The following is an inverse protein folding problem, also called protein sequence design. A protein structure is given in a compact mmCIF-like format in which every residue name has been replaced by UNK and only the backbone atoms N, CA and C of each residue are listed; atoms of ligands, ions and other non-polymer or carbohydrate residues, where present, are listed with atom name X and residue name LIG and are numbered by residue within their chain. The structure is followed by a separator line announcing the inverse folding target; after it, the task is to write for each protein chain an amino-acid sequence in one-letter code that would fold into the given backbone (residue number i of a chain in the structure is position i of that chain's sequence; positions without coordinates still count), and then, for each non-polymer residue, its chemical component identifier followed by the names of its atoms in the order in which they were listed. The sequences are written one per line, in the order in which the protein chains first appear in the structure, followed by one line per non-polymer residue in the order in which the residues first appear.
data_IF_112608618700
#
_entry.id   IF_112608618700
#
_cell.length_a   1.000
_cell.length_b   1.000
_cell.length_c   1.000
_cell.angle_alpha   90.00
_cell.angle_beta   90.00
_cell.angle_gamma   90.00
#
_symmetry.space_group_name_H-M   'P 1'
#
loop_
_entity.id
_entity.type
_entity.pdbx_description
1 polymer ?
#
# COMPACT_ATOMS: atom_id res chain seq x y z
N UNK A 1 -4.02 -3.44 -14.78
CA UNK A 1 -3.99 -4.20 -15.35
C UNK A 1 -4.16 -5.85 -14.75
N UNK A 2 -3.76 -6.31 -13.64
CA UNK A 2 -3.84 -7.12 -13.12
C UNK A 2 -6.10 -7.36 -12.73
N UNK A 3 -6.68 -6.58 -12.93
CA UNK A 3 -8.03 -6.36 -12.89
C UNK A 3 -8.44 -7.29 -13.73
N UNK A 4 -7.91 -6.60 -14.88
CA UNK A 4 -8.14 -7.25 -16.63
C UNK A 4 -8.00 -9.12 -16.32
N UNK A 5 -6.57 -9.25 -15.89
CA UNK A 5 -6.44 -10.86 -15.55
C UNK A 5 -7.70 -11.59 -14.82
N UNK A 6 -8.46 -11.19 -13.87
CA UNK A 6 -9.59 -11.14 -12.91
C UNK A 6 -10.57 -11.63 -14.34
N UNK A 7 -10.97 -10.78 -14.96
CA UNK A 7 -11.68 -10.62 -16.05
C UNK A 7 -11.59 -12.14 -17.09
N UNK A 8 -9.73 -11.97 -17.13
CA UNK A 8 -9.56 -13.84 -18.24
C UNK A 8 -10.01 -14.60 -17.45
N UNK A 9 -10.13 -14.98 -15.96
CA UNK A 9 -10.63 -16.16 -15.14
C UNK A 9 -9.13 -15.90 -14.00
N UNK A 10 -8.14 -15.64 -14.04
CA UNK A 10 -7.38 -15.58 -13.06
C UNK A 10 -8.10 -15.13 -11.90
N UNK A 11 -8.29 -16.28 -10.86
CA UNK A 11 -8.61 -15.77 -10.20
C UNK A 11 -8.22 -15.30 -8.84
N UNK A 12 -6.69 -15.43 -8.51
CA UNK A 12 -5.30 -14.97 -7.41
C UNK A 12 -4.34 -14.64 -8.53
N UNK A 13 -4.39 -13.46 -8.32
CA UNK A 13 -2.66 -12.72 -9.13
C UNK A 13 -2.38 -11.49 -8.04
N UNK A 14 -0.90 -11.82 -8.57
CA UNK A 14 -0.70 -11.05 -7.61
C UNK A 14 0.76 -10.71 -8.61
N UNK A 15 1.54 -9.33 -8.43
CA UNK A 15 2.90 -8.58 -8.88
C UNK A 15 3.76 -7.97 -7.88
N UNK A 16 5.08 -8.33 -7.20
CA UNK A 16 6.06 -7.47 -7.17
C UNK A 16 6.86 -6.90 -7.92
N UNK A 17 6.50 -5.55 -8.23
CA UNK A 17 7.66 -4.26 -9.33
C UNK A 17 7.90 -3.16 -9.01
N UNK A 18 8.23 -2.25 -9.63
CA UNK A 18 8.20 -1.36 -9.69
C UNK A 18 7.15 -0.18 -10.13
N UNK A 19 6.83 0.89 -9.17
CA UNK A 19 5.77 1.67 -9.69
C UNK A 19 6.68 3.23 -9.89
N UNK A 20 6.35 4.15 -10.59
CA UNK A 20 7.38 5.35 -10.92
C UNK A 20 6.10 6.43 -10.98
N UNK A 21 6.43 7.40 -10.22
CA UNK A 21 5.61 8.32 -9.72
C UNK A 21 6.29 9.49 -9.86
N UNK A 22 6.20 10.53 -10.56
CA UNK A 22 6.47 12.23 -11.34
C UNK A 22 6.12 12.83 -9.92
N UNK A 23 6.40 12.35 -8.51
CA UNK A 23 6.46 13.37 -7.56
C UNK A 23 7.44 14.16 -7.09
N UNK A 24 7.29 14.80 -6.11
CA UNK A 24 8.58 15.35 -5.03
C UNK A 24 9.50 13.74 -4.26
N UNK A 25 10.43 14.45 -3.84
CA UNK A 25 11.19 13.64 -2.79
C UNK A 25 11.27 13.90 -1.76
N UNK A 26 11.35 13.16 -0.48
CA UNK A 26 11.04 13.27 0.47
C UNK A 26 12.30 11.93 1.20
N UNK A 27 11.78 11.86 2.73
CA UNK A 27 11.85 11.30 3.71
C UNK A 27 11.28 9.52 3.57
N UNK A 28 10.19 9.24 2.45
CA UNK A 28 9.27 8.05 2.81
C UNK A 28 9.15 8.06 1.00
N UNK A 29 9.54 8.85 -0.09
CA UNK A 29 9.14 9.35 -1.36
C UNK A 29 10.53 9.35 -2.34
N UNK A 30 10.17 8.27 -3.10
CA UNK A 30 11.01 8.26 -4.16
C UNK A 30 10.72 7.86 -5.04
N UNK A 31 11.25 8.63 -6.55
CA UNK A 31 10.10 8.49 -7.57
C UNK A 31 9.93 7.37 -8.34
N UNK A 32 10.79 6.50 -8.16
CA UNK A 32 10.46 4.87 -8.18
C UNK A 32 10.36 4.03 -7.04
N UNK A 33 9.71 3.00 -6.86
CA UNK A 33 9.61 2.59 -5.57
C UNK A 33 8.97 0.67 -5.63
N UNK A 34 8.60 0.03 -5.07
CA UNK A 34 8.27 -1.27 -4.98
C UNK A 34 6.97 -1.59 -4.49
N UNK A 35 6.31 -1.72 -5.48
CA UNK A 35 5.22 -2.48 -4.09
C UNK A 35 4.83 -3.63 -4.63
N UNK A 36 3.87 -4.29 -4.24
CA UNK A 36 3.55 -5.81 -3.93
C UNK A 36 1.77 -5.29 -4.56
N UNK A 37 0.92 -5.96 -5.64
CA UNK A 37 0.05 -5.32 -5.73
C UNK A 37 -0.50 -6.64 -5.76
N UNK A 38 -1.70 -7.39 -5.70
CA UNK A 38 -2.40 -8.19 -5.56
C UNK A 38 -4.18 -8.24 -5.83
N UNK A 39 -4.49 -9.11 -6.24
CA UNK A 39 -6.28 -9.25 -6.32
C UNK A 39 -6.71 -10.79 -6.51
N UNK A 40 -8.00 -10.51 -5.78
CA UNK A 40 -8.46 -12.34 -5.24
C UNK A 40 -9.70 -12.33 -5.49
N UNK A 41 -10.20 -13.01 -6.29
CA UNK A 41 -11.76 -13.05 -6.78
C UNK A 41 -12.34 -13.84 -5.24
N UNK A 42 -13.91 -13.38 -5.35
CA UNK A 42 -14.55 -14.36 -4.25
C UNK A 42 -14.46 -13.73 -2.84
N UNK A 43 -13.53 -11.96 -2.90
CA UNK A 43 -13.09 -11.82 -1.75
C UNK A 43 -13.57 -10.73 -1.59
N UNK A 44 -13.69 -9.80 -0.08
CA UNK A 44 -13.87 -8.67 0.14
C UNK A 44 -12.39 -7.91 0.88
N UNK A 45 -12.60 -6.25 1.31
CA UNK A 45 -12.19 -5.83 2.14
C UNK A 45 -11.58 -6.35 3.54
N UNK A 46 -12.75 -7.43 4.35
CA UNK A 46 -12.43 -7.80 5.40
C UNK A 46 -11.63 -8.80 5.51
N UNK A 47 -11.71 -9.84 4.38
CA UNK A 47 -10.80 -10.71 3.86
C UNK A 47 -9.36 -10.42 4.03
N UNK A 48 -9.03 -9.05 3.13
CA UNK A 48 -7.93 -8.68 2.77
C UNK A 48 -7.48 -7.99 4.91
N UNK A 49 -8.46 -7.58 5.37
CA UNK A 49 -7.90 -7.29 6.16
C UNK A 49 -7.44 -8.18 7.62
N UNK A 50 -7.71 -9.48 7.49
CA UNK A 50 -7.61 -10.83 8.07
C UNK A 50 -6.41 -11.23 7.54
N UNK A 51 -5.70 -11.03 6.24
CA UNK A 51 -4.85 -11.24 5.39
C UNK A 51 -3.46 -10.55 5.86
N UNK A 52 -3.83 -9.63 5.76
CA UNK A 52 -2.96 -8.53 6.54
C UNK A 52 -2.03 -8.82 8.30
N UNK A 53 -3.49 -8.96 8.88
CA UNK A 53 -3.20 -9.39 10.08
C UNK A 53 -2.06 -10.87 10.29
N UNK A 54 -2.54 -11.74 9.63
CA UNK A 54 -1.78 -12.83 9.40
C UNK A 54 -0.50 -12.65 8.66
N UNK A 55 -0.24 -12.28 7.40
CA UNK A 55 0.74 -11.47 7.05
C UNK A 55 2.21 -11.01 8.34
N UNK A 56 1.38 -10.10 9.03
CA UNK A 56 2.51 -9.51 9.89
C UNK A 56 3.20 -10.87 10.68
N UNK A 57 2.06 -11.64 11.56
CA UNK A 57 1.95 -12.68 12.37
C UNK A 57 3.74 -13.63 12.08
N UNK A 58 3.21 -14.11 10.32
CA UNK A 58 3.81 -14.67 9.22
C UNK A 58 5.52 -14.15 9.26
N UNK A 59 5.35 -12.69 9.10
CA UNK A 59 7.08 -12.23 8.61
C UNK A 59 7.28 -11.98 10.57
N UNK A 60 6.64 -11.89 11.59
CA UNK A 60 7.57 -11.75 12.62
C UNK A 60 8.17 -13.33 13.41
N UNK A 61 7.24 -14.59 12.49
CA UNK A 61 7.58 -15.41 13.31
C UNK A 61 8.89 -16.05 12.38
N UNK A 62 8.88 -15.66 10.83
CA UNK A 62 9.93 -16.33 9.98
C UNK A 62 11.55 -15.27 9.69
N UNK A 63 10.83 -13.67 10.41
CA UNK A 63 12.30 -13.12 10.50
C UNK A 63 13.01 -13.23 11.98
N UNK A 64 12.41 -13.63 12.65
CA UNK A 64 12.92 -13.86 14.05
C UNK A 64 13.18 -12.38 14.84
N UNK A 65 11.59 -11.72 14.50
CA UNK A 65 11.23 -10.25 15.12
C UNK A 65 10.10 -10.60 15.75
N UNK A 66 10.63 -9.29 16.83
CA UNK A 66 9.16 -9.62 18.14
C UNK A 66 8.55 -8.53 17.45
N UNK A 67 7.45 -9.07 17.86
CA UNK A 67 5.79 -8.45 17.56
C UNK A 67 5.83 -6.73 18.01
N UNK A 68 6.44 -6.00 18.95
CA UNK A 68 6.79 -5.09 19.29
C UNK A 68 7.81 -4.79 18.91
N UNK A 69 8.05 -3.75 17.78
CA UNK A 69 9.29 -2.93 17.10
C UNK A 69 9.36 -1.42 17.64
N UNK A 70 10.32 -1.22 17.83
CA UNK A 70 10.99 0.08 18.22
C UNK A 70 10.89 0.91 16.47
N UNK A 71 10.17 2.50 16.40
CA UNK A 71 9.93 2.76 15.41
C UNK A 71 10.07 4.69 15.90
N UNK A 72 11.47 4.91 15.56
CA UNK A 72 12.02 6.44 16.50
C UNK A 72 11.62 6.54 18.00
N UNK A 73 11.07 7.39 18.47
CA UNK A 73 10.58 7.13 20.26
C UNK A 73 9.50 6.60 20.00
N UNK A 74 8.90 6.03 19.13
CA UNK A 74 8.24 5.11 19.36
C UNK A 74 8.13 3.67 19.69
N UNK A 75 7.18 2.83 20.57
CA UNK A 75 6.54 1.44 19.92
C UNK A 75 5.98 0.59 19.74
N UNK A 76 5.73 -0.01 18.54
CA UNK A 76 4.32 -0.06 17.92
C UNK A 76 4.40 -1.85 18.36
N UNK A 77 2.87 -1.96 18.45
CA UNK A 77 2.36 -3.23 18.66
C UNK A 77 1.66 -3.53 17.74
N UNK A 78 2.52 -4.64 17.07
CA UNK A 78 1.58 -5.02 15.64
C UNK A 78 0.57 -5.86 16.02
N UNK A 79 0.80 -6.36 17.44
CA UNK A 79 -0.50 -7.16 17.72
C UNK A 79 -2.00 -7.17 17.69
N UNK A 80 -2.09 -5.47 18.11
CA UNK A 80 -2.73 -4.20 18.00
C UNK A 80 -3.52 -3.85 17.32
N UNK A 81 -3.67 -4.48 15.77
CA UNK A 81 -4.85 -3.33 15.03
C UNK A 81 -6.05 -3.09 15.13
N UNK A 82 -6.43 -1.75 14.98
CA UNK A 82 -7.81 -1.21 15.15
C UNK A 82 -8.28 -0.71 13.82
N UNK A 83 -9.76 -0.99 13.96
CA UNK A 83 -10.40 -0.72 12.66
C UNK A 83 -11.09 0.11 12.53
N UNK A 84 -10.44 2.01 11.88
CA UNK A 84 -11.54 2.79 12.48
C UNK A 84 -11.96 3.92 11.29
N UNK A 85 -13.48 3.56 10.75
CA UNK A 85 -13.89 4.71 9.85
C UNK A 85 -13.22 5.30 9.37
N UNK A 86 -12.82 5.97 8.31
CA UNK A 86 -12.28 7.08 7.80
C UNK A 86 -12.77 8.46 8.58
N UNK A 87 -14.25 9.06 8.11
CA UNK A 87 -14.74 9.90 8.23
C UNK A 87 -14.61 10.17 10.17
N UNK A 88 -14.58 9.27 10.84
CA UNK A 88 -14.37 8.90 12.14
C UNK A 88 -13.53 9.02 12.61
N UNK A 89 -11.80 8.76 11.93
CA UNK A 89 -11.01 8.84 12.43
C UNK A 89 -10.37 10.65 12.04
N UNK A 90 -11.03 11.33 11.39
CA UNK A 90 -10.51 12.64 10.86
C UNK A 90 -11.56 13.32 12.37
N UNK A 91 -12.07 12.92 12.96
CA UNK A 91 -12.33 13.98 14.46
C UNK A 91 -11.55 13.01 15.36
N UNK A 92 -11.71 11.62 15.86
CA UNK A 92 -11.11 11.76 16.70
C UNK A 92 -9.69 11.03 16.68
N UNK A 93 -8.64 11.05 15.96
CA UNK A 93 -7.29 11.34 15.66
C UNK A 93 -7.11 11.93 15.05
N UNK A 94 -7.49 12.79 13.74
CA UNK A 94 -6.89 13.76 12.83
C UNK A 94 -7.08 15.42 14.13
N UNK A 95 -8.23 15.42 14.48
CA UNK A 95 -8.89 17.32 14.48
C UNK A 95 -9.07 17.82 13.56
N UNK A 96 -9.34 17.25 12.96
CA UNK A 96 -9.61 18.18 11.31
C UNK A 96 -11.14 18.00 10.98
N UNK A 97 -11.61 19.32 10.32
CA UNK A 97 -12.43 19.62 9.72
C UNK A 97 -12.57 18.98 8.75
N UNK A 98 -13.93 18.78 7.40
CA UNK A 98 -13.95 18.30 5.97
C UNK A 98 -13.49 19.11 5.72
N UNK A 99 -12.56 19.38 4.77
CA UNK A 99 -12.23 20.17 3.26
C UNK A 99 -12.94 20.03 2.57
N UNK A 100 -13.01 21.10 1.41
CA UNK A 100 -13.75 20.73 0.10
C UNK A 100 -12.02 20.49 -0.88
N UNK A 101 -11.97 19.74 -1.67
CA UNK A 101 -10.75 19.64 -2.58
C UNK A 101 -11.10 20.89 -3.84
N UNK A 102 -10.28 21.02 -4.42
CA UNK A 102 -10.26 22.13 -5.58
C UNK A 102 -9.75 21.13 -6.70
N UNK A 103 -9.33 21.86 -7.75
CA UNK A 103 -8.49 21.02 -8.88
C UNK A 103 -7.20 19.88 -8.43
N UNK A 104 -7.20 19.27 -9.32
CA UNK A 104 -6.53 17.50 -8.80
C UNK A 104 -5.87 16.86 -10.09
N UNK A 105 -4.93 17.22 -10.01
CA UNK A 105 -3.55 16.92 -10.84
C UNK A 105 -3.36 15.35 -10.88
N UNK A 106 -3.96 14.55 -9.74
CA UNK A 106 -3.69 13.24 -9.49
C UNK A 106 -4.86 12.27 -10.04
N UNK A 107 -5.92 13.13 -10.82
CA UNK A 107 -6.83 12.69 -11.43
C UNK A 107 -6.89 11.72 -12.40
N UNK A 108 -7.36 10.50 -12.01
CA UNK A 108 -7.31 9.75 -13.14
C UNK A 108 -8.03 9.81 -14.71
N UNK A 109 -7.46 9.70 -15.61
CA UNK A 109 -8.11 9.67 -17.01
C UNK A 109 -8.82 8.48 -17.15
N UNK A 110 -9.76 8.93 -17.92
CA UNK A 110 -10.92 7.63 -18.58
C UNK A 110 -9.76 6.36 -18.94
N UNK A 111 -10.30 5.17 -18.59
CA UNK A 111 -9.25 4.21 -19.53
C UNK A 111 -10.58 3.28 -19.87
N UNK A 112 -11.09 3.69 -21.24
CA UNK A 112 -11.87 3.07 -22.07
C UNK A 112 -12.08 1.54 -22.52
N UNK A 113 -10.93 1.04 -22.26
CA UNK A 113 -10.14 -0.23 -22.60
C UNK A 113 -10.48 -0.98 -21.53
N UNK A 114 -10.19 -0.87 -20.32
CA UNK A 114 -10.53 -0.94 -18.71
C UNK A 114 -12.20 -1.30 -18.70
N UNK A 115 -13.01 0.13 -18.69
CA UNK A 115 -14.35 -0.42 -19.01
C UNK A 115 -14.72 -1.22 -19.70
N UNK A 116 -14.22 -0.96 -21.28
CA UNK A 116 -14.59 -2.31 -22.02
C UNK A 116 -14.91 -3.68 -21.32
N UNK A 117 -13.15 -4.09 -20.65
CA UNK A 117 -12.77 -5.23 -19.99
C UNK A 117 -14.09 -5.29 -18.89
N UNK A 118 -14.32 -4.56 -17.86
CA UNK A 118 -15.41 -4.68 -16.98
C UNK A 118 -16.71 -5.03 -17.28
N UNK A 119 -16.77 -4.95 -19.04
CA UNK A 119 -18.24 -5.27 -19.46
C UNK A 119 -18.22 -7.05 -19.63
N UNK A 120 -17.68 -7.94 -20.15
CA UNK A 120 -17.40 -9.46 -19.91
C UNK A 120 -17.74 -9.64 -18.60
N UNK A 121 -17.29 -9.19 -17.66
CA UNK A 121 -17.91 -9.37 -16.13
C UNK A 121 -16.60 -9.61 -15.07
N UNK A 122 -16.59 -9.03 -14.58
CA UNK A 122 -15.84 -9.49 -13.47
C UNK A 122 -16.24 -9.96 -11.99
N UNK A 123 -15.65 -11.08 -11.58
CA UNK A 123 -16.15 -11.67 -10.25
C UNK A 123 -15.97 -10.48 -9.33
N UNK A 124 -17.05 -10.74 -8.17
CA UNK A 124 -16.61 -10.01 -6.87
C UNK A 124 -15.14 -10.28 -6.57
N UNK A 125 -14.48 -8.91 -6.19
CA UNK A 125 -13.08 -9.25 -5.94
C UNK A 125 -12.97 -8.08 -5.02
N UNK A 126 -11.49 -8.69 -4.54
CA UNK A 126 -10.77 -7.20 -3.53
C UNK A 126 -9.15 -7.40 -3.81
N UNK A 127 -8.82 -6.29 -3.56
CA UNK A 127 -7.52 -5.93 -4.09
C UNK A 127 -6.64 -5.40 -2.94
N UNK A 128 -5.64 -5.51 -3.13
CA UNK A 128 -4.02 -4.65 -2.03
C UNK A 128 -3.03 -4.60 -2.54
N UNK A 129 -2.60 -3.15 -1.96
CA UNK A 129 -1.24 -2.70 -3.04
C UNK A 129 -0.18 -2.52 -1.20
N UNK A 130 0.61 -3.08 -0.80
CA UNK A 130 1.45 -2.52 0.34
C UNK A 130 2.78 -2.22 -0.51
N UNK A 131 3.54 -1.15 0.05
CA UNK A 131 4.53 -0.49 -0.55
C UNK A 131 6.16 -1.21 0.31
N UNK A 132 6.70 -2.12 -0.46
CA UNK A 132 7.69 -3.28 0.02
C UNK A 132 8.87 -1.71 0.76
N UNK A 133 9.14 -0.81 0.02
CA UNK A 133 10.40 -0.33 0.75
C UNK A 133 9.92 0.59 2.38
N UNK A 134 8.68 1.09 2.03
CA UNK A 134 8.44 1.27 3.76
C UNK A 134 7.71 0.40 4.51
N UNK A 135 7.53 -0.88 3.88
CA UNK A 135 7.22 -2.30 5.33
C UNK A 135 8.94 -2.37 5.58
N UNK A 136 9.97 -2.68 4.51
CA UNK A 136 11.32 -2.48 5.33
C UNK A 136 11.66 -1.51 5.91
N UNK A 137 11.35 -0.34 5.80
CA UNK A 137 11.96 0.81 6.58
C UNK A 137 10.97 0.49 7.71
N UNK A 138 9.96 0.20 8.12
CA UNK A 138 9.50 -0.30 9.52
C UNK A 138 10.40 -0.82 10.26
N UNK A 139 10.08 -2.48 9.16
CA UNK A 139 11.17 -3.48 10.21
C UNK A 139 12.38 -3.32 10.08
N UNK A 140 13.00 -2.41 10.02
CA UNK A 140 14.31 -2.22 9.94
C UNK A 140 14.38 -1.02 11.01
N UNK A 141 13.91 -0.03 11.44
CA UNK A 141 13.57 1.28 12.15
C UNK A 141 14.65 2.15 11.09
N UNK A 142 14.32 2.11 10.04
CA UNK A 142 14.96 3.14 9.33
C UNK A 142 13.91 4.27 8.79
N UNK A 143 14.37 5.61 8.77
CA UNK A 143 13.19 6.67 9.15
C UNK A 143 13.31 7.49 7.80
N UNK A 144 14.22 6.67 6.89
CA UNK A 144 14.48 7.24 5.34
C UNK A 144 14.52 6.13 4.20
N UNK A 145 13.76 6.18 3.41
CA UNK A 145 13.50 5.48 1.78
C UNK A 145 15.22 5.03 1.26
N UNK A 146 15.71 6.05 1.57
CA UNK A 146 17.27 6.06 1.25
C UNK A 146 17.90 5.21 1.58
N UNK A 147 17.84 4.30 3.15
CA UNK A 147 18.68 3.33 3.72
C UNK A 147 17.76 2.01 3.43
N UNK A 148 16.86 2.13 2.80
CA UNK A 148 16.50 0.42 2.45
C UNK A 148 16.64 0.56 0.86
N UNK A 149 16.67 1.76 -0.27
CA UNK A 149 16.74 1.80 -1.31
C UNK A 149 18.36 1.17 -1.70
N UNK A 150 19.30 -0.05 -2.65
CA UNK A 150 20.41 0.01 -2.46
C UNK A 150 21.17 1.02 -3.63
N UNK A 151 20.35 1.76 -4.38
CA UNK A 151 20.66 3.27 -5.28
C UNK A 151 19.57 4.18 -5.21
N UNK A 152 19.33 5.07 -3.92
CA UNK A 152 18.59 5.98 -4.25
C UNK A 152 18.34 6.94 -5.01
N UNK A 153 17.66 7.85 -5.62
CA UNK A 153 17.90 8.68 -6.55
C UNK A 153 18.44 9.92 -5.48
N UNK A 154 19.31 10.56 -6.13
CA UNK A 154 19.91 11.59 -5.68
C UNK A 154 19.55 12.82 -6.21
N UNK A 155 19.02 14.17 -5.69
CA UNK A 155 19.06 15.20 -5.90
C UNK A 155 20.30 16.07 -6.82
N UNK A 156 20.41 16.63 -7.97
CA UNK A 156 21.80 16.95 -8.72
C UNK A 156 22.33 17.68 -7.96
N UNK A 157 23.25 17.92 -7.14
CA UNK A 157 24.05 19.41 -6.58
C UNK A 157 24.46 19.45 -7.80
N UNK A 158 24.34 20.95 -7.82
CA UNK A 158 25.02 21.90 -8.43
C UNK A 158 26.18 22.64 -8.02
#
# INVERSE_FOLDING_TARGET
YLKRCIVGGFEAVFEINRCFRNEGMDATHNPEFTSIEFYWAYKTYKDLIILTKEYFEYLFEHLDLPTVLPYGEFKIDFTKFTEIPLIQSLTEIGQMAAKESGGDDEAHEMDEDFVNALSYGMAPTAGQGIGIDRLVMMLTNEHSIRDVLLFPLKRQTN
#
